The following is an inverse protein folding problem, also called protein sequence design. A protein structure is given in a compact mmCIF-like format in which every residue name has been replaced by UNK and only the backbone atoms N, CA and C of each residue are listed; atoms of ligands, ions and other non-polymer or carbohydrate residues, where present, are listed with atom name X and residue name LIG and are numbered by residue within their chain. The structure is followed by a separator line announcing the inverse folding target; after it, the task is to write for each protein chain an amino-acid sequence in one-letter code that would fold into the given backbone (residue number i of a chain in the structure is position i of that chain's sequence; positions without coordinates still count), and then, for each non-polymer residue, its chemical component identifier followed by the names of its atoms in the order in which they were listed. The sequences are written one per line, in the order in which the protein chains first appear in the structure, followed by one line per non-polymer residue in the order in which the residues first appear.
data_IF_276176692292
#
_entry.id   IF_276176692292
#
_cell.length_a   1.000
_cell.length_b   1.000
_cell.length_c   1.000
_cell.angle_alpha   90.00
_cell.angle_beta   90.00
_cell.angle_gamma   90.00
#
_symmetry.space_group_name_H-M   'P 1'
#
loop_
_entity.id
_entity.type
_entity.pdbx_description
1 polymer ?
#
# COMPACT_ATOMS: atom_id res chain seq x y z
N UNK A 1 -18.78 1.27 -16.40
CA UNK A 1 -17.61 2.02 -16.11
C UNK A 1 -16.97 1.34 -14.74
N UNK A 2 -15.46 0.65 -15.68
CA UNK A 2 -15.11 -0.17 -14.47
C UNK A 2 -14.00 0.84 -13.44
N UNK A 3 -14.31 1.22 -12.57
CA UNK A 3 -13.29 1.53 -11.40
C UNK A 3 -12.42 0.83 -10.44
N UNK A 4 -11.04 1.20 -10.29
CA UNK A 4 -10.38 0.61 -9.43
C UNK A 4 -9.56 1.35 -8.36
N UNK A 5 -9.04 0.84 -7.35
CA UNK A 5 -8.58 1.88 -6.25
C UNK A 5 -6.82 0.65 -5.93
N UNK A 6 -6.09 1.56 -6.03
CA UNK A 6 -4.35 1.07 -5.99
C UNK A 6 -3.87 1.53 -5.18
N UNK A 7 -3.51 0.39 -4.48
CA UNK A 7 -2.65 1.07 -2.86
C UNK A 7 -1.36 1.40 -3.50
N UNK A 8 -0.75 2.33 -3.19
CA UNK A 8 0.40 3.10 -3.78
C UNK A 8 1.28 3.37 -3.33
N UNK A 9 2.70 3.25 -3.09
CA UNK A 9 3.66 3.75 -2.70
C UNK A 9 4.45 4.48 -3.20
N UNK A 10 4.46 4.28 -4.62
CA UNK A 10 5.28 4.98 -5.29
C UNK A 10 6.74 4.35 -5.62
N UNK A 11 6.61 2.97 -4.87
CA UNK A 11 7.74 1.76 -5.42
C UNK A 11 7.36 1.29 -6.27
N UNK A 12 8.45 0.41 -7.24
CA UNK A 12 8.22 -0.23 -8.28
C UNK A 12 7.51 -1.23 -8.57
N UNK A 13 6.65 -2.14 -7.59
CA UNK A 13 5.59 -2.97 -7.42
C UNK A 13 4.24 -2.54 -7.81
N UNK A 14 3.98 -1.27 -7.13
CA UNK A 14 2.94 -0.40 -6.56
C UNK A 14 2.59 0.38 -7.86
N UNK A 15 3.97 0.55 -8.47
CA UNK A 15 3.82 1.37 -9.72
C UNK A 15 3.40 0.35 -11.03
N UNK A 16 3.71 -0.88 -10.92
CA UNK A 16 3.70 -1.90 -11.74
C UNK A 16 2.31 -2.36 -12.30
N UNK A 17 1.64 -2.35 -10.87
CA UNK A 17 0.30 -1.89 -10.63
C UNK A 17 -0.72 -1.44 -10.99
N UNK A 18 -0.17 0.11 -10.86
CA UNK A 18 -0.63 1.47 -11.64
C UNK A 18 -0.71 1.44 -12.59
N UNK A 19 0.10 1.32 -13.82
CA UNK A 19 0.29 0.62 -14.70
C UNK A 19 -0.38 -0.47 -15.42
N UNK A 20 -1.08 -1.24 -14.92
CA UNK A 20 -1.83 -2.46 -15.24
C UNK A 20 -3.05 -2.35 -15.33
N UNK A 21 -3.46 -1.36 -13.98
CA UNK A 21 -4.66 -1.13 -13.59
C UNK A 21 -5.23 -0.22 -14.65
N UNK A 22 -4.09 1.41 -14.96
CA UNK A 22 -4.73 2.30 -16.07
C UNK A 22 -5.15 1.41 -17.59
N UNK A 23 -4.57 0.54 -17.93
CA UNK A 23 -4.96 -0.26 -19.03
C UNK A 23 -6.42 -1.25 -18.69
N UNK A 24 -6.57 -1.17 -17.41
CA UNK A 24 -8.17 -2.58 -17.62
C UNK A 24 -9.32 -1.76 -16.83
N UNK A 25 -9.00 -0.65 -16.67
CA UNK A 25 -10.56 -0.21 -15.85
C UNK A 25 -10.28 1.92 -16.42
N UNK A 26 -11.47 1.68 -16.16
CA UNK A 26 -11.84 3.28 -16.92
C UNK A 26 -11.83 4.52 -16.06
N UNK A 27 -11.78 4.21 -14.71
CA UNK A 27 -11.14 5.35 -14.06
C UNK A 27 -10.50 4.69 -12.24
N UNK A 28 -8.92 5.04 -12.18
CA UNK A 28 -8.32 4.48 -11.32
C UNK A 28 -7.58 5.42 -10.29
N UNK A 29 -8.12 5.63 -9.21
CA UNK A 29 -7.86 6.22 -7.86
C UNK A 29 -6.50 5.45 -7.12
N UNK A 30 -5.70 6.57 -6.26
CA UNK A 30 -4.30 5.86 -6.28
C UNK A 30 -4.82 6.56 -4.12
N UNK A 31 -3.96 5.39 -3.58
CA UNK A 31 -4.38 5.50 -2.16
C UNK A 31 -2.72 5.18 -1.30
N UNK A 32 -2.31 6.29 -0.43
CA UNK A 32 -0.99 5.84 0.41
C UNK A 32 -1.53 5.58 1.68
N UNK A 33 -1.08 5.15 2.54
CA UNK A 33 -1.00 5.06 4.03
C UNK A 33 0.34 5.34 4.39
N UNK A 34 -0.01 6.86 5.10
CA UNK A 34 1.03 7.01 6.45
C UNK A 34 0.85 6.52 7.64
N UNK A 35 2.21 6.09 7.77
CA UNK A 35 2.66 5.23 9.20
C UNK A 35 2.89 6.26 9.73
N UNK A 36 3.10 7.34 9.68
CA UNK A 36 3.74 8.82 10.87
C UNK A 36 5.45 7.93 10.39
N UNK A 37 6.31 7.72 9.76
CA UNK A 37 7.13 7.59 8.96
C UNK A 37 7.57 8.72 8.55
N UNK A 38 8.90 8.94 8.89
CA UNK A 38 9.46 10.45 9.13
C UNK A 38 9.71 10.34 7.12
N UNK A 39 9.83 9.67 6.18
CA UNK A 39 9.73 9.97 4.72
C UNK A 39 8.74 10.56 3.93
N UNK A 40 8.59 11.73 4.72
CA UNK A 40 7.73 12.59 3.64
C UNK A 40 7.56 12.58 2.77
N UNK A 41 8.71 12.59 1.85
CA UNK A 41 9.39 13.08 0.45
C UNK A 41 9.18 11.88 -0.26
N UNK A 42 8.95 10.76 0.32
CA UNK A 42 8.60 9.23 -0.19
C UNK A 42 6.57 9.63 -0.79
N UNK A 43 6.21 10.29 -0.14
CA UNK A 43 4.73 10.58 -0.23
C UNK A 43 4.27 11.23 -1.27
N UNK A 44 4.74 12.47 -1.60
CA UNK A 44 5.06 13.54 -1.93
C UNK A 44 5.51 13.35 -3.90
N UNK A 45 6.55 11.88 -3.61
CA UNK A 45 6.69 11.90 -5.12
C UNK A 45 6.06 10.59 -5.74
N UNK A 46 5.20 9.47 -4.87
CA UNK A 46 4.03 8.95 -5.24
C UNK A 46 3.07 9.82 -5.26
N UNK A 47 2.64 10.61 -5.06
CA UNK A 47 1.74 11.64 -5.53
C UNK A 47 1.97 12.28 -6.78
N UNK A 48 3.12 12.71 -7.24
CA UNK A 48 3.44 13.28 -8.12
C UNK A 48 3.31 11.91 -9.35
N UNK A 49 3.77 10.94 -9.27
CA UNK A 49 3.64 9.56 -9.66
C UNK A 49 2.93 9.22 -10.44
N UNK A 50 1.79 8.89 -9.71
CA UNK A 50 0.45 8.50 -9.85
C UNK A 50 -0.09 9.94 -10.55
N UNK A 51 -0.18 10.67 -10.58
CA UNK A 51 -1.02 11.94 -11.22
C UNK A 51 -0.10 12.00 -12.87
N UNK A 52 0.94 11.72 -12.87
CA UNK A 52 1.52 12.09 -13.83
C UNK A 52 1.00 10.50 -14.58
N UNK A 53 1.00 9.36 -14.09
CA UNK A 53 0.90 8.64 -14.79
C UNK A 53 -0.91 8.26 -15.32
N UNK A 54 -1.14 9.17 -14.71
CA UNK A 54 -3.34 9.12 -15.25
C UNK A 54 -3.91 8.74 -13.98
N UNK A 55 -3.35 8.43 -12.67
CA UNK A 55 -4.55 8.38 -11.82
C UNK A 55 -5.41 9.36 -11.58
N UNK A 56 -6.62 9.67 -11.76
CA UNK A 56 -7.75 10.51 -11.29
C UNK A 56 -7.70 11.51 -9.94
N UNK A 57 -7.29 10.38 -9.22
CA UNK A 57 -6.85 11.43 -7.83
C UNK A 57 -5.93 10.11 -6.46
N UNK A 58 -5.31 11.03 -5.99
CA UNK A 58 -4.58 10.42 -4.63
C UNK A 58 -4.64 10.85 -3.47
N UNK A 59 -5.19 9.75 -2.76
CA UNK A 59 -5.66 10.24 -1.41
C UNK A 59 -4.53 10.09 -0.69
N UNK A 60 -4.24 10.32 0.21
CA UNK A 60 -2.79 10.27 1.35
C UNK A 60 -3.83 9.91 2.81
N UNK A 61 -4.11 8.41 3.56
CA UNK A 61 -4.16 8.06 4.37
C UNK A 61 -3.35 8.38 6.03
N UNK A 62 -3.77 8.83 6.77
CA UNK A 62 -2.84 8.87 8.37
C UNK A 62 -3.24 7.83 8.76
N UNK A 63 -2.55 6.96 8.86
CA UNK A 63 -2.92 5.47 9.92
C UNK A 63 -2.10 5.52 10.88
N UNK A 64 -1.39 6.41 11.31
CA UNK A 64 -0.50 6.54 12.98
C UNK A 64 -1.26 6.14 14.24
N UNK A 65 -2.67 6.61 13.86
CA UNK A 65 -3.34 5.58 15.36
C UNK A 65 -3.45 4.55 15.41
N UNK A 66 -3.04 3.70 13.98
CA UNK A 66 -3.05 2.18 13.82
C UNK A 66 -1.65 1.82 14.44
N UNK A 67 -0.74 2.70 14.91
CA UNK A 67 0.54 2.20 15.77
C UNK A 67 0.01 2.45 17.12
N UNK A 68 -1.11 2.77 17.76
CA UNK A 68 -1.19 2.47 19.18
C UNK A 68 -2.19 1.70 19.39
N UNK A 69 -2.60 0.51 18.34
CA UNK A 69 -4.19 -0.51 18.29
C UNK A 69 -2.95 -1.63 18.21
N UNK A 70 -2.11 -1.79 17.43
CA UNK A 70 -1.28 -3.07 16.52
C UNK A 70 -0.06 -2.92 16.59
N UNK A 71 0.65 -3.69 17.18
CA UNK A 71 2.32 -3.91 16.83
C UNK A 71 2.60 -4.48 15.60
N UNK A 72 2.52 -4.30 13.97
CA UNK A 72 3.29 -3.99 13.02
C UNK A 72 4.38 -4.58 12.51
N UNK A 73 4.57 -5.48 11.36
CA UNK A 73 5.81 -5.86 10.83
C UNK A 73 6.70 -3.94 10.36
N UNK A 74 5.24 -3.11 9.99
CA UNK A 74 5.54 -1.65 9.49
C UNK A 74 6.30 -0.54 10.59
N UNK A 75 5.41 -0.82 11.72
CA UNK A 75 5.64 0.11 12.82
C UNK A 75 6.75 -0.83 14.19
N UNK A 76 7.52 -1.82 13.80
CA UNK A 76 8.59 -2.18 14.99
C UNK A 76 9.27 -1.28 15.19
N UNK A 77 9.64 -0.30 15.90
CA UNK A 77 11.22 0.66 16.16
C UNK A 77 12.02 -0.84 16.84
N UNK A 78 12.37 -1.74 16.38
CA UNK A 78 13.84 -2.42 16.62
C UNK A 78 13.50 -3.56 16.14
N UNK A 79 14.61 -3.93 15.57
CA UNK A 79 15.18 -4.86 15.41
C UNK A 79 15.87 -5.86 16.73
N UNK A 80 15.75 -6.53 16.93
CA UNK A 80 16.34 -7.60 18.20
C UNK A 80 16.18 -9.06 17.39
N UNK A 81 16.76 -9.28 17.01
CA UNK A 81 17.11 -10.66 16.04
C UNK A 81 17.50 -11.54 17.22
N UNK A 82 16.62 -12.02 17.82
CA UNK A 82 16.77 -13.15 18.61
C UNK A 82 16.16 -14.04 17.82
N UNK A 83 16.89 -15.27 17.28
CA UNK A 83 16.52 -16.35 16.74
C UNK A 83 15.88 -17.16 17.56
N UNK A 84 14.61 -17.75 17.22
CA UNK A 84 14.31 -19.03 18.22
C UNK A 84 13.77 -19.60 17.27
N UNK A 85 14.20 -20.55 16.78
CA UNK A 85 13.73 -21.59 16.13
C UNK A 85 12.47 -22.26 15.56
N UNK A 86 12.12 -22.99 14.34
CA UNK A 86 10.93 -23.69 13.91
C UNK A 86 9.62 -22.92 14.68
N UNK A 87 8.23 -22.43 13.41
CA UNK A 87 7.93 -23.38 12.71
C UNK A 87 6.88 -22.65 11.49
N UNK A 88 6.35 -22.95 9.95
CA UNK A 88 5.76 -21.93 9.60
C UNK A 88 4.36 -21.97 9.51
N UNK A 89 3.44 -21.26 10.36
CA UNK A 89 1.45 -21.49 10.14
C UNK A 89 1.84 -20.63 9.25
N UNK A 90 1.07 -21.36 7.99
CA UNK A 90 0.65 -20.57 6.37
C UNK A 90 -0.26 -19.42 6.56
N UNK A 91 -0.24 -17.87 6.94
CA UNK A 91 -1.56 -17.03 6.97
C UNK A 91 -2.30 -17.46 6.21
N UNK A 92 -3.51 -17.73 6.01
CA UNK A 92 -4.26 -17.84 5.30
C UNK A 92 -5.18 -16.39 5.20
N UNK A 93 -5.34 -15.62 4.24
CA UNK A 93 -5.89 -14.44 4.13
C UNK A 93 -7.58 -14.48 3.52
N UNK A 94 -8.55 -14.36 4.28
CA UNK A 94 -10.19 -14.57 4.04
C UNK A 94 -10.24 -13.99 2.72
N UNK A 95 -10.57 -14.48 1.45
CA UNK A 95 -10.95 -14.31 0.07
C UNK A 95 -12.10 -13.67 0.12
N UNK A 96 -12.62 -11.71 0.06
CA UNK A 96 -13.83 -11.21 -0.08
C UNK A 96 -14.03 -11.45 -1.92
N UNK A 97 -15.71 -11.90 -2.22
CA UNK A 97 -15.53 -11.81 -3.50
C UNK A 97 -16.00 -10.74 -3.52
N UNK A 98 -15.30 -9.31 -4.76
CA UNK A 98 -15.69 -8.64 -5.38
C UNK A 98 -14.50 -7.51 -5.23
N UNK A 99 -13.50 -7.18 -4.62
CA UNK A 99 -12.16 -6.44 -4.30
C UNK A 99 -10.89 -7.23 -5.09
N UNK A 100 -10.54 -7.18 -6.39
CA UNK A 100 -8.94 -6.98 -6.51
C UNK A 100 -8.24 -6.62 -6.33
N UNK A 101 -7.62 -6.95 -5.07
CA UNK A 101 -6.09 -5.91 -4.45
C UNK A 101 -5.23 -6.90 -5.36
N UNK A 102 -4.69 -5.65 -6.75
CA UNK A 102 -3.69 -5.95 -7.26
C UNK A 102 -2.33 -5.69 -5.92
N UNK A 103 -1.46 -6.41 -5.57
CA UNK A 103 -0.12 -5.77 -4.24
C UNK A 103 0.87 -5.50 -5.76
#
# INVERSE_FOLDING_TARGET
MKRAVVVFSGGQDSTTCLVQALQQYDEVHCVTFDYGQRHRAEIDVARELALKLGAVAHKVLDVTLLNELAVSSLTAIAFRFRIMNRTPAAFRIPSYPGATFCF
#
